data_IF_072970346380
#
_entry.id   IF_072970346380
#
_cell.length_a   1.000
_cell.length_b   1.000
_cell.length_c   1.000
_cell.angle_alpha   90.00
_cell.angle_beta   90.00
_cell.angle_gamma   90.00
#
_symmetry.space_group_name_H-M   'P 1'
#
loop_
_entity.id
_entity.type
_entity.pdbx_description
1 polymer ?
#
# COMPACT_ATOMS: atom_id res chain seq x y z
N UNK A 1 1.69 16.87 4.07
CA UNK A 1 1.75 16.90 2.22
C UNK A 1 0.29 16.46 2.12
N UNK A 2 -0.36 17.35 0.85
CA UNK A 2 -1.84 17.26 0.77
C UNK A 2 -1.44 16.36 -0.68
N UNK A 3 -1.20 14.61 -0.99
CA UNK A 3 -1.46 13.87 -2.00
C UNK A 3 -2.64 14.27 -3.09
N UNK A 4 -2.23 14.82 -3.85
CA UNK A 4 -3.43 14.75 -5.09
C UNK A 4 -4.04 13.51 -5.89
N UNK A 5 -4.90 13.08 -4.40
CA UNK A 5 -5.71 11.58 -4.19
C UNK A 5 -7.09 12.02 -5.24
N UNK A 6 -7.35 11.44 -6.43
CA UNK A 6 -8.20 11.93 -7.41
C UNK A 6 -9.43 10.73 -6.83
N UNK A 7 -9.13 9.75 -6.09
CA UNK A 7 -9.93 8.47 -5.79
C UNK A 7 -9.35 7.96 -5.50
N UNK A 8 -10.13 7.51 -4.58
CA UNK A 8 -9.72 5.60 -3.57
C UNK A 8 -10.80 5.04 -3.64
N UNK A 9 -10.47 4.16 -3.34
CA UNK A 9 -11.40 2.44 -3.80
C UNK A 9 -10.79 1.64 -2.42
N UNK A 10 -11.34 1.13 -1.65
CA UNK A 10 -11.02 -0.02 -1.25
C UNK A 10 -11.75 -0.72 -1.66
N UNK A 11 -10.77 -1.93 -2.07
CA UNK A 11 -10.68 -3.37 -2.85
C UNK A 11 -11.04 -4.07 -1.91
N UNK A 12 -12.09 -4.08 -1.69
CA UNK A 12 -13.07 -5.00 -0.69
C UNK A 12 -12.42 -6.30 -1.05
N UNK A 13 -11.68 -7.22 -0.10
CA UNK A 13 -10.99 -8.34 -0.22
C UNK A 13 -11.84 -9.43 -0.83
N UNK A 14 -11.60 -9.32 -2.05
CA UNK A 14 -12.45 -10.35 -3.38
C UNK A 14 -11.00 -10.90 -3.98
N UNK A 15 -10.67 -11.90 -2.54
CA UNK A 15 -10.75 -13.66 -2.54
C UNK A 15 -9.71 -13.71 -1.80
N UNK A 16 -10.93 -14.17 -0.21
CA UNK A 16 -10.56 -15.07 0.66
C UNK A 16 -9.78 -16.36 -0.40
N UNK A 17 -9.22 -16.47 -0.28
CA UNK A 17 -8.83 -17.58 -1.06
C UNK A 17 -9.33 -18.79 -0.05
N UNK A 18 -10.68 -19.89 -0.30
CA UNK A 18 -10.72 -20.40 0.42
C UNK A 18 -10.09 -21.37 -0.02
N UNK A 19 -9.50 -21.60 0.28
CA UNK A 19 -8.50 -23.47 0.13
C UNK A 19 -9.59 -24.39 0.39
N UNK A 20 -10.51 -24.98 -0.42
CA UNK A 20 -11.65 -26.24 -0.72
C UNK A 20 -11.00 -26.85 0.64
N UNK A 21 -12.06 -27.08 1.79
CA UNK A 21 -12.10 -28.05 2.49
C UNK A 21 -10.83 -28.14 3.89
N UNK A 22 -10.91 -27.61 4.56
CA UNK A 22 -10.56 -28.25 6.16
C UNK A 22 -11.14 -27.28 7.32
N UNK A 23 -11.57 -27.97 8.28
CA UNK A 23 -13.11 -27.71 9.30
C UNK A 23 -12.69 -26.43 10.05
N UNK A 24 -13.67 -26.11 10.28
CA UNK A 24 -13.42 -24.43 11.01
C UNK A 24 -12.85 -24.89 12.65
N UNK A 25 -12.11 -23.74 12.93
CA UNK A 25 -12.18 -23.23 14.08
C UNK A 25 -11.89 -21.85 14.01
N UNK A 26 -12.54 -21.37 14.82
CA UNK A 26 -13.10 -19.33 14.76
C UNK A 26 -12.00 -18.89 15.11
N UNK A 27 -10.49 -18.71 14.58
CA UNK A 27 -10.25 -17.84 15.03
C UNK A 27 -8.49 -16.97 13.81
N UNK A 28 -9.27 -17.15 12.96
CA UNK A 28 -8.38 -16.28 12.22
C UNK A 28 -9.43 -15.49 11.21
N UNK A 29 -9.47 -13.70 11.85
CA UNK A 29 -9.65 -12.95 11.64
C UNK A 29 -8.91 -12.44 10.53
N UNK A 30 -8.50 -12.60 9.26
CA UNK A 30 -7.84 -11.90 8.13
C UNK A 30 -8.06 -10.25 7.99
N UNK A 31 -7.60 -9.65 8.67
CA UNK A 31 -8.04 -7.98 8.70
C UNK A 31 -6.69 -7.92 7.47
N UNK A 32 -7.05 -7.96 6.25
CA UNK A 32 -6.05 -7.77 5.21
C UNK A 32 -7.29 -6.29 4.28
N UNK A 33 -6.68 -4.88 4.52
CA UNK A 33 -7.39 -4.14 3.74
C UNK A 33 -6.42 -3.08 3.26
N UNK A 34 -7.08 -3.77 1.49
CA UNK A 34 -6.51 -3.48 0.17
C UNK A 34 -6.89 -2.29 -0.46
N UNK A 35 -6.46 -1.38 -0.57
CA UNK A 35 -6.96 0.30 -0.99
C UNK A 35 -5.98 0.44 -2.06
N UNK A 36 -6.44 0.85 -3.21
CA UNK A 36 -6.33 1.43 -4.44
C UNK A 36 -6.50 3.00 -4.54
N UNK A 37 -5.66 3.68 -4.38
CA UNK A 37 -4.98 4.93 -4.93
C UNK A 37 -5.35 5.42 -5.84
N UNK A 38 -5.87 6.45 -6.75
CA UNK A 38 -5.62 7.33 -8.10
C UNK A 38 -5.27 8.62 -7.98
N UNK A 39 -3.89 8.77 -7.82
CA UNK A 39 -3.44 9.88 -8.05
C UNK A 39 -4.26 10.95 -8.94
N UNK A 40 -4.23 12.27 -9.41
CA UNK A 40 -4.38 13.46 -10.36
C UNK A 40 -3.79 13.06 -11.81
N UNK A 41 -2.53 12.77 -11.67
CA UNK A 41 -1.60 12.57 -12.83
C UNK A 41 -1.86 10.70 -13.16
N UNK A 42 -2.76 10.07 -12.99
CA UNK A 42 -3.00 9.11 -13.06
C UNK A 42 -1.90 8.05 -12.28
N UNK A 43 -0.97 8.00 -11.63
CA UNK A 43 -0.51 6.66 -10.59
C UNK A 43 -1.32 6.36 -9.73
N UNK A 44 -1.37 5.32 -10.15
CA UNK A 44 -2.18 4.31 -8.56
C UNK A 44 -1.38 3.85 -8.18
N UNK A 45 -1.73 3.47 -6.83
CA UNK A 45 -1.28 3.17 -5.20
C UNK A 45 -1.88 2.43 -4.72
N UNK A 46 -1.80 1.50 -4.86
CA UNK A 46 -2.02 -0.15 -3.88
C UNK A 46 -1.29 -0.12 -2.76
N UNK A 47 -2.39 0.23 -1.80
CA UNK A 47 -1.99 0.18 -0.45
C UNK A 47 -2.61 -1.19 0.72
N UNK A 48 -1.60 -2.26 0.84
CA UNK A 48 -1.69 -3.20 1.44
C UNK A 48 -1.40 -3.38 2.77
N UNK A 49 -2.58 -3.70 4.28
CA UNK A 49 -2.16 -3.61 5.21
C UNK A 49 -2.27 -5.14 5.76
N UNK A 50 -1.35 -5.41 6.30
CA UNK A 50 -1.38 -7.40 6.71
C UNK A 50 -0.91 -7.38 8.24
N UNK A 51 -1.49 -7.73 8.92
CA UNK A 51 -1.48 -7.76 10.68
C UNK A 51 -1.06 -9.45 11.02
N UNK A 52 -0.79 -10.29 9.83
CA UNK A 52 -0.42 -11.78 10.17
C UNK A 52 0.94 -11.70 9.14
N UNK A 53 1.82 -12.39 9.04
CA UNK A 53 2.13 -13.00 8.48
C UNK A 53 2.34 -13.99 7.74
N UNK A 54 2.41 -13.87 6.13
CA UNK A 54 1.93 -14.98 5.07
C UNK A 54 3.37 -15.09 4.17
N UNK A 55 3.47 -16.16 3.90
CA UNK A 55 4.59 -16.77 3.48
C UNK A 55 4.69 -16.43 2.51
N UNK A 56 3.78 -16.53 1.43
CA UNK A 56 3.44 -16.34 -0.37
C UNK A 56 3.17 -14.95 -0.24
N UNK A 57 3.30 -13.71 0.66
CA UNK A 57 2.50 -12.48 0.91
C UNK A 57 3.12 -11.73 -0.30
N UNK A 58 4.68 -11.59 -0.53
CA UNK A 58 5.49 -10.90 -1.73
C UNK A 58 5.17 -11.46 -3.24
N UNK A 59 4.71 -12.90 -3.21
CA UNK A 59 4.49 -13.08 -4.41
C UNK A 59 2.88 -12.53 -4.85
N UNK A 60 2.01 -12.76 -3.79
CA UNK A 60 0.80 -11.67 -3.93
C UNK A 60 0.97 -10.33 -4.58
N UNK A 61 1.58 -9.74 -3.88
CA UNK A 61 2.23 -8.18 -4.14
C UNK A 61 2.59 -8.25 -5.27
N UNK A 62 3.33 -9.04 -5.71
CA UNK A 62 3.78 -8.54 -7.27
C UNK A 62 2.15 -9.11 -8.26
N UNK A 63 2.07 -10.16 -8.22
CA UNK A 63 0.51 -10.46 -8.77
C UNK A 63 -0.62 -9.46 -8.90
N UNK A 64 -0.95 -8.67 -7.82
CA UNK A 64 -1.81 -7.50 -7.88
C UNK A 64 -1.05 -6.32 -8.80
N UNK A 65 0.69 -5.87 -8.39
CA UNK A 65 1.03 -5.26 -9.11
C UNK A 65 0.82 -5.30 -10.40
N UNK A 66 1.10 -6.80 -11.25
CA UNK A 66 0.97 -6.32 -12.58
C UNK A 66 0.17 -6.44 -13.02
N UNK A 67 -1.25 -7.26 -11.96
CA UNK A 67 -2.66 -7.25 -12.39
C UNK A 67 -3.20 -5.89 -12.99
N UNK A 68 -2.81 -4.73 -11.78
CA UNK A 68 -3.00 -3.47 -11.86
C UNK A 68 -2.93 -2.56 -13.22
N UNK A 69 -1.64 -3.09 -13.69
CA UNK A 69 -0.92 -2.36 -14.70
C UNK A 69 -1.96 -3.13 -16.11
N UNK A 70 -2.10 -3.94 -16.06
CA UNK A 70 -2.60 -4.59 -17.15
C UNK A 70 -3.96 -3.83 -17.48
N UNK A 71 -4.46 -3.86 -16.33
CA UNK A 71 -6.11 -3.69 -15.82
C UNK A 71 -5.91 -2.19 -16.12
N UNK A 72 -5.15 -1.32 -16.06
CA UNK A 72 -4.90 -0.08 -16.69
C UNK A 72 -4.87 0.06 -18.36
N UNK A 73 -4.24 -0.58 -19.17
CA UNK A 73 -3.43 -1.13 -20.23
C UNK A 73 -4.88 -1.17 -21.05
N UNK A 74 -6.00 -2.06 -20.47
CA UNK A 74 -7.23 -2.62 -20.66
C UNK A 74 -8.41 -1.47 -21.13
N UNK A 75 -8.17 -0.47 -20.18
CA UNK A 75 -9.12 0.78 -20.13
C UNK A 75 -8.61 1.92 -20.74
N UNK A 76 -7.51 1.73 -20.89
CA UNK A 76 -6.82 2.53 -22.35
C UNK A 76 -7.20 2.33 -23.54
N UNK A 77 -6.93 0.87 -23.40
CA UNK A 77 -7.71 0.04 -24.93
C UNK A 77 -9.11 0.66 -25.28
N UNK A 78 -9.89 0.51 -24.64
CA UNK A 78 -11.36 0.39 -23.96
C UNK A 78 -11.78 1.81 -24.49
N UNK A 79 -11.15 3.07 -24.30
CA UNK A 79 -11.34 4.68 -24.79
C UNK A 79 -10.43 4.69 -25.92
N UNK A 80 -9.71 4.38 -26.55
CA UNK A 80 -8.55 4.82 -27.46
C UNK A 80 -8.62 3.45 -28.48
N UNK A 81 -9.40 2.50 -28.28
CA UNK A 81 -9.12 1.60 -29.64
C UNK A 81 -7.77 0.33 -29.03
N UNK A 82 -7.99 -0.47 -29.49
CA UNK A 82 -7.20 -1.37 -29.13
C UNK A 82 -5.39 -0.75 -30.57
N UNK A 83 -4.75 -0.10 -30.11
CA UNK A 83 -3.51 0.08 -30.98
C UNK A 83 -2.37 0.49 -29.97
N UNK A 84 -0.99 0.15 -30.81
CA UNK A 84 -0.14 0.11 -30.26
C UNK A 84 0.42 1.81 -29.75
N UNK A 85 -0.19 2.88 -29.83
CA UNK A 85 -0.05 3.90 -29.11
C UNK A 85 -0.71 3.95 -27.45
N UNK A 86 -1.22 2.62 -27.40
CA UNK A 86 -1.98 2.46 -26.15
C UNK A 86 -1.07 2.60 -24.98
N UNK A 87 0.26 2.14 -25.42
CA UNK A 87 1.49 1.56 -24.25
C UNK A 87 2.07 3.04 -23.69
N UNK A 88 2.04 4.28 -24.60
CA UNK A 88 2.42 5.51 -24.44
C UNK A 88 1.79 5.63 -23.00
N UNK A 89 0.36 5.52 -22.89
CA UNK A 89 -0.50 6.45 -21.86
C UNK A 89 -0.51 5.58 -20.82
N UNK A 90 0.36 3.74 -20.55
CA UNK A 90 0.27 3.47 -19.16
C UNK A 90 0.49 4.06 -17.98
N UNK A 91 -0.29 4.10 -16.97
CA UNK A 91 0.11 5.09 -15.46
C UNK A 91 1.26 3.95 -14.62
N UNK A 92 1.67 4.66 -14.18
CA UNK A 92 2.31 4.54 -13.22
C UNK A 92 1.63 3.60 -11.75
N UNK A 93 2.19 2.25 -11.54
CA UNK A 93 1.32 1.34 -10.26
C UNK A 93 2.30 1.17 -9.38
N UNK A 94 2.28 1.80 -8.20
CA UNK A 94 3.17 1.80 -7.34
C UNK A 94 2.37 0.96 -5.83
N UNK A 95 3.06 0.30 -5.06
CA UNK A 95 2.60 -0.52 -4.22
C UNK A 95 2.84 -0.33 -2.60
N UNK A 96 2.64 -0.14 -1.30
CA UNK A 96 2.76 0.36 -0.08
C UNK A 96 2.16 -1.04 0.65
N UNK A 97 3.42 -1.78 1.05
CA UNK A 97 2.92 -2.88 2.13
C UNK A 97 3.10 -2.56 3.33
N UNK A 98 2.30 -2.34 4.34
CA UNK A 98 2.34 -2.22 5.64
C UNK A 98 1.77 -3.66 6.71
N UNK A 99 3.08 -3.87 6.95
CA UNK A 99 3.24 -5.39 7.67
C UNK A 99 3.47 -5.61 9.03
N UNK A 100 2.70 -6.24 9.89
CA UNK A 100 3.27 -6.54 11.29
C UNK A 100 4.10 -7.93 11.56
N UNK A 101 5.36 -8.08 10.07
CA UNK A 101 5.85 -9.29 10.26
C UNK A 101 7.22 -8.94 9.67
N UNK A 102 8.22 -9.75 10.31
CA UNK A 102 9.36 -9.27 9.22
C UNK A 102 9.75 -10.12 7.99
N UNK A 103 9.61 -9.43 7.11
CA UNK A 103 10.07 -10.52 5.74
C UNK A 103 11.52 -10.03 5.25
N UNK A 104 12.43 -9.14 5.69
CA UNK A 104 13.69 -8.85 5.23
C UNK A 104 14.46 -9.12 6.29
N UNK A 105 15.37 -9.91 6.25
CA UNK A 105 16.67 -10.25 7.36
C UNK A 105 17.66 -9.08 8.32
N UNK A 106 17.58 -7.90 7.62
CA UNK A 106 18.13 -6.85 8.23
C UNK A 106 16.98 -6.20 9.39
N UNK A 107 17.97 -4.80 9.88
CA UNK A 107 16.87 -4.16 11.10
C UNK A 107 16.33 -2.95 10.45
N UNK A 108 16.30 -2.67 9.51
CA UNK A 108 15.48 -1.41 8.61
C UNK A 108 14.00 -1.84 8.88
N UNK A 109 13.27 -0.65 9.05
CA UNK A 109 11.87 -0.88 9.00
C UNK A 109 11.04 -0.49 7.41
N UNK A 110 11.99 0.04 6.63
CA UNK A 110 11.48 0.35 5.36
C UNK A 110 12.74 -0.01 4.36
N UNK A 111 11.94 -0.63 3.60
CA UNK A 111 12.44 -0.94 2.08
C UNK A 111 11.70 -0.48 0.81
N UNK A 112 12.33 -0.21 -0.20
CA UNK A 112 11.90 0.41 -1.44
C UNK A 112 12.51 -0.35 -2.66
N UNK A 113 11.55 -0.66 -3.16
CA UNK A 113 12.26 -1.82 -4.54
C UNK A 113 11.39 -1.23 -5.57
N UNK A 114 12.54 -1.23 -6.82
CA UNK A 114 12.58 -0.57 -8.16
C UNK A 114 13.27 -1.06 -9.34
N UNK A 115 13.07 -1.55 -10.36
CA UNK A 115 13.68 -1.86 -11.58
C UNK A 115 15.27 -1.08 -11.74
N UNK A 116 16.22 -1.77 -11.69
CA UNK A 116 17.53 -1.31 -12.21
C UNK A 116 18.27 -2.03 -13.04
N UNK A 117 19.17 -1.92 -13.99
CA UNK A 117 20.35 -1.99 -14.80
C UNK A 117 21.27 -2.98 -13.54
N UNK A 118 21.69 -4.56 -13.81
CA UNK A 118 22.23 -4.67 -12.52
C UNK A 118 23.98 -4.70 -12.55
N UNK A 119 24.43 -4.02 -13.75
CA UNK A 119 25.84 -3.82 -13.67
C UNK A 119 26.22 -2.11 -12.96
N UNK A 120 25.20 -1.19 -13.42
CA UNK A 120 25.22 0.48 -13.62
C UNK A 120 24.11 0.62 -11.88
N UNK A 121 23.47 -0.23 -11.97
CA UNK A 121 22.33 0.57 -10.84
C UNK A 121 21.40 1.49 -11.68
N UNK A 122 21.60 1.76 -12.55
CA UNK A 122 20.64 2.78 -13.49
C UNK A 122 19.16 2.27 -13.23
N UNK A 123 18.40 3.23 -12.73
CA UNK A 123 16.71 3.19 -12.88
C UNK A 123 15.86 2.91 -14.41
N UNK A 124 15.45 1.72 -14.37
CA UNK A 124 14.27 1.53 -15.77
C UNK A 124 13.50 2.11 -15.36
N UNK A 125 12.86 3.52 -16.38
CA UNK A 125 11.96 4.40 -16.30
C UNK A 125 11.42 3.91 -17.31
N UNK A 126 10.11 4.61 -17.59
CA UNK A 126 9.06 4.63 -18.86
C UNK A 126 8.90 6.19 -18.78
N UNK A 127 8.25 7.17 -20.07
CA UNK A 127 8.01 8.24 -20.27
C UNK A 127 6.66 8.65 -19.96
N UNK A 128 5.43 9.20 -19.26
CA UNK A 128 4.17 9.27 -19.20
C UNK A 128 4.32 10.77 -18.89
N UNK A 129 3.53 11.15 -19.92
CA UNK A 129 3.52 12.81 -19.88
C UNK A 129 4.44 13.66 -19.72
N UNK A 130 5.37 13.40 -20.64
CA UNK A 130 6.61 14.20 -20.49
C UNK A 130 7.58 14.00 -19.24
N UNK A 131 7.09 12.92 -18.54
CA UNK A 131 7.38 12.77 -17.39
C UNK A 131 8.18 11.19 -17.01
N UNK A 132 9.68 11.08 -17.04
CA UNK A 132 10.10 10.07 -16.50
C UNK A 132 9.32 9.41 -15.31
N UNK A 133 8.82 8.07 -15.13
CA UNK A 133 8.40 7.38 -13.68
C UNK A 133 9.15 5.93 -13.60
N UNK A 134 8.85 5.60 -12.64
CA UNK A 134 9.19 3.85 -12.40
C UNK A 134 8.10 2.87 -12.72
N UNK A 135 7.42 2.98 -13.77
CA UNK A 135 6.17 1.41 -13.98
C UNK A 135 5.99 1.30 -12.71
N UNK A 136 6.97 0.39 -12.38
CA UNK A 136 6.52 -0.59 -11.13
C UNK A 136 7.10 0.02 -9.95
N UNK A 137 6.75 0.11 -8.57
CA UNK A 137 7.77 -0.18 -7.61
C UNK A 137 6.83 -0.30 -6.12
N UNK A 138 7.53 -0.93 -5.04
CA UNK A 138 7.08 -1.54 -4.42
C UNK A 138 7.14 -0.87 -3.01
N UNK A 139 7.06 -0.69 -1.86
CA UNK A 139 7.59 -0.38 -0.29
C UNK A 139 7.08 -0.86 0.73
N UNK A 140 7.85 -1.35 1.30
CA UNK A 140 7.37 -2.21 2.82
C UNK A 140 7.54 -1.22 3.79
N UNK A 141 7.07 -1.52 4.95
CA UNK A 141 7.01 -0.61 6.18
C UNK A 141 6.65 -1.83 7.32
N UNK A 142 7.54 -2.50 8.06
CA UNK A 142 7.71 -3.44 8.73
C UNK A 142 7.52 -3.39 10.38
N UNK A 143 6.24 -3.09 10.80
CA UNK A 143 6.01 -2.57 11.59
C UNK A 143 6.86 -3.23 13.45
N UNK A 144 7.04 -3.91 13.14
CA UNK A 144 8.21 -5.13 14.32
C UNK A 144 9.44 -4.24 14.53
N UNK A 145 9.81 -4.02 13.70
CA UNK A 145 11.45 -3.33 13.19
C UNK A 145 11.54 -2.13 13.85
N UNK A 146 10.41 -1.24 14.24
CA UNK A 146 10.42 -0.06 15.04
C UNK A 146 11.00 -0.18 16.08
N UNK A 147 12.17 1.17 16.24
CA UNK A 147 12.97 1.16 17.33
C UNK A 147 12.67 2.58 17.80
N UNK A 148 12.50 2.99 19.07
CA UNK A 148 12.09 4.11 19.65
C UNK A 148 13.43 5.31 19.58
N UNK A 149 14.62 4.57 19.69
CA UNK A 149 15.65 5.50 19.48
C UNK A 149 15.87 5.92 17.76
N UNK A 150 15.83 5.54 16.99
CA UNK A 150 15.52 5.29 15.20
C UNK A 150 15.54 7.16 15.33
N UNK A 151 16.77 7.51 14.57
CA UNK A 151 16.63 9.09 14.08
C UNK A 151 15.83 9.02 12.91
N UNK A 152 15.07 8.44 12.22
CA UNK A 152 14.46 8.67 11.61
C UNK A 152 12.97 9.43 11.19
N UNK A 153 13.14 11.15 11.20
CA UNK A 153 12.26 12.25 11.88
C UNK A 153 11.01 11.96 11.15
N UNK A 154 11.43 11.16 9.73
CA UNK A 154 9.99 11.23 8.42
C UNK A 154 8.85 9.70 8.96
N UNK A 155 10.04 8.85 8.90
CA UNK A 155 9.33 7.29 8.98
C UNK A 155 8.58 7.30 10.49
N UNK A 156 9.36 7.79 11.50
CA UNK A 156 9.00 7.12 12.75
C UNK A 156 7.66 7.98 12.97
N UNK A 157 6.92 8.74 13.04
CA UNK A 157 5.33 9.12 13.09
C UNK A 157 4.41 8.24 12.56
N UNK A 158 5.00 7.54 10.96
CA UNK A 158 4.01 6.19 10.52
C UNK A 158 4.22 5.48 10.87
N UNK A 159 5.26 4.69 11.40
CA UNK A 159 5.65 3.79 12.60
C UNK A 159 4.77 3.61 13.95
N UNK A 160 4.90 4.85 14.25
CA UNK A 160 4.13 5.22 15.52
C UNK A 160 2.68 4.44 15.50
N UNK A 161 2.28 5.53 14.44
CA UNK A 161 0.65 5.54 13.79
C UNK A 161 -0.21 4.42 13.86
N UNK A 162 0.92 3.74 12.79
CA UNK A 162 0.37 2.20 11.69
C UNK A 162 0.52 1.18 13.48
N UNK A 163 1.49 1.28 13.56
CA UNK A 163 2.24 0.41 15.30
C UNK A 163 1.58 0.62 16.07
N UNK A 164 0.31 1.27 16.34
CA UNK A 164 -0.69 2.09 17.93
C UNK A 164 0.55 1.91 18.42
N UNK A 165 1.03 3.19 18.19
CA UNK A 165 2.00 3.23 19.32
C UNK A 165 1.90 4.94 19.59
N UNK A 166 2.60 5.43 21.04
CA UNK A 166 2.68 6.55 21.41
C UNK A 166 3.29 7.41 20.59
N UNK A 167 2.78 9.01 19.66
CA UNK A 167 3.86 9.51 19.53
C UNK A 167 5.16 10.23 20.13
N UNK A 168 6.44 9.92 19.48
CA UNK A 168 7.75 10.65 20.20
C UNK A 168 8.11 12.08 19.91
N UNK A 169 7.63 12.39 18.76
CA UNK A 169 7.84 13.59 18.44
C UNK A 169 6.20 14.24 17.62
N UNK A 170 5.96 15.48 16.85
CA UNK A 170 5.20 15.93 16.78
C UNK A 170 4.70 15.27 15.13
N UNK A 171 3.76 14.40 15.05
CA UNK A 171 3.52 13.79 13.59
C UNK A 171 2.70 15.25 12.49
N UNK A 172 2.96 14.86 11.70
CA UNK A 172 2.57 15.88 10.14
C UNK A 172 1.07 15.83 10.83
N UNK A 173 0.58 16.45 9.42
CA UNK A 173 -1.12 17.06 9.59
C UNK A 173 -2.08 15.74 9.33
N UNK A 174 -1.48 15.11 8.15
CA UNK A 174 -2.06 14.10 7.87
C UNK A 174 -2.59 12.83 8.67
N UNK A 175 -1.60 12.76 9.60
CA UNK A 175 -1.24 11.32 10.56
C UNK A 175 -1.83 11.87 11.55
N UNK A 176 -1.66 13.48 12.33
CA UNK A 176 -2.54 14.30 13.52
C UNK A 176 -4.06 13.91 13.10
N UNK A 177 -4.44 14.16 11.61
CA UNK A 177 -6.05 14.32 11.20
C UNK A 177 -6.38 12.43 11.11
N UNK A 178 -6.07 11.57 10.53
CA UNK A 178 -5.97 10.33 10.75
C UNK A 178 -6.09 9.83 12.51
N UNK A 179 -5.56 10.45 13.41
CA UNK A 179 -5.14 9.79 14.60
C UNK A 179 -6.65 10.52 15.45
N UNK A 180 -6.76 11.66 15.34
CA UNK A 180 -8.35 11.91 15.41
C UNK A 180 -9.49 11.34 14.75
N UNK A 181 -9.45 10.70 13.75
CA UNK A 181 -10.48 10.10 13.46
C UNK A 181 -10.85 8.65 14.18
N UNK A 182 -9.49 8.51 14.57
CA UNK A 182 -9.69 7.13 15.69
C UNK A 182 -9.95 7.66 17.31
N UNK A 183 -10.29 8.90 17.56
CA UNK A 183 -10.14 8.77 18.63
C UNK A 183 -11.99 8.59 19.07
N UNK A 184 -11.88 6.93 19.92
CA UNK A 184 -13.01 6.87 20.53
C UNK A 184 -14.24 7.79 21.34
N UNK A 185 -13.50 8.81 22.02
CA UNK A 185 -14.15 9.82 22.05
C UNK A 185 -14.99 10.55 22.02
N UNK A 186 -14.64 10.98 20.51
CA UNK A 186 -15.00 11.75 19.68
C UNK A 186 -16.05 11.07 18.46
N UNK A 187 -16.43 9.39 18.64
CA UNK A 187 -17.04 8.60 18.02
C UNK A 187 -18.83 8.88 18.44
N UNK A 188 -19.86 8.63 17.73
CA UNK A 188 -21.19 8.60 17.68
C UNK A 188 -21.58 7.48 18.76
N UNK A 189 -22.66 7.21 19.05
CA UNK A 189 -23.43 6.37 19.40
C UNK A 189 -23.44 5.20 18.18
N UNK A 190 -23.63 5.65 16.86
CA UNK A 190 -23.95 4.79 15.72
C UNK A 190 -22.80 4.32 15.71
N UNK A 191 -21.26 5.01 15.61
CA UNK A 191 -20.03 4.20 15.22
C UNK A 191 -19.26 3.80 16.23
N UNK A 192 -19.99 3.51 16.98
CA UNK A 192 -19.49 2.72 18.78
C UNK A 192 -19.94 1.51 18.65
N UNK A 193 -21.13 1.39 18.03
CA UNK A 193 -21.97 0.06 17.93
C UNK A 193 -21.60 -0.77 16.74
N UNK A 194 -21.27 -0.19 15.73
CA UNK A 194 -20.52 -0.55 14.36
C UNK A 194 -19.29 -1.49 14.87
N UNK A 195 -18.37 -0.50 15.74
CA UNK A 195 -17.19 -1.61 16.21
C UNK A 195 -17.53 -2.55 17.23
N UNK A 196 -18.01 -2.69 18.25
CA UNK A 196 -18.50 -3.24 18.88
C UNK A 196 -19.27 -4.47 18.88
N UNK A 197 -19.53 -5.24 17.44
CA UNK A 197 -19.95 -6.07 16.36
C UNK A 197 -18.67 -7.15 16.10
#
# INVERSE_FOLDING_TARGET
MDLPAKNVTILEGSNIHVLPSLPYSAQDFYTSIDVLAELDNGTQVIIEIQVHHQNFFINRLWAYLCSQVNQNLEKIRQREGDTHQSYKHIAPVYAIAIVDSNYFSDDLAFHSFSMREDTTGEALTITNNGQENYLVKMAFLELKKYRETSKDSIRKPWLEFFGNKPFTQEPERAISQADQLLDYKSWSEEDRKMFSQ
#
